data_IF_932374812060
#
_entry.id   IF_932374812060
#
_cell.length_a   1.000
_cell.length_b   1.000
_cell.length_c   1.000
_cell.angle_alpha   90.00
_cell.angle_beta   90.00
_cell.angle_gamma   90.00
#
_symmetry.space_group_name_H-M   'P 1'
#
loop_
_entity.id
_entity.type
_entity.pdbx_description
1 polymer ?
#
# COMPACT_ATOMS: atom_id res chain seq x y z
N UNK A 1 -20.03 22.57 21.25
CA UNK A 1 -21.41 22.50 20.20
C UNK A 1 -21.55 21.42 19.59
N UNK A 2 -22.59 21.06 19.89
CA UNK A 2 -23.58 19.49 20.16
C UNK A 2 -22.60 18.77 18.93
N UNK A 3 -22.91 19.41 17.43
CA UNK A 3 -22.06 18.60 16.18
C UNK A 3 -20.20 18.70 16.81
N UNK A 4 -19.91 19.50 16.83
CA UNK A 4 -18.34 19.28 16.65
C UNK A 4 -17.92 18.04 18.06
N UNK A 5 -18.94 18.53 19.09
CA UNK A 5 -18.62 17.40 20.20
C UNK A 5 -18.71 15.99 20.24
N UNK A 6 -20.19 15.60 19.08
CA UNK A 6 -19.99 14.20 18.53
C UNK A 6 -18.90 13.99 17.89
N UNK A 7 -18.51 15.02 16.72
CA UNK A 7 -17.34 14.12 15.49
C UNK A 7 -15.97 13.92 16.37
N UNK A 8 -15.52 14.52 17.81
CA UNK A 8 -14.61 14.81 18.65
C UNK A 8 -14.49 13.13 19.40
N UNK A 9 -15.64 13.08 19.75
CA UNK A 9 -16.12 12.01 20.45
C UNK A 9 -16.13 10.55 19.29
N UNK A 10 -16.31 10.67 18.39
CA UNK A 10 -16.54 9.57 16.81
C UNK A 10 -15.09 9.04 16.61
N UNK A 11 -14.18 10.31 16.81
CA UNK A 11 -12.88 10.27 16.31
C UNK A 11 -11.91 9.25 17.30
N UNK A 12 -11.99 9.57 18.05
CA UNK A 12 -11.89 8.89 19.49
C UNK A 12 -11.95 7.55 19.77
N UNK A 13 -13.24 7.09 19.63
CA UNK A 13 -13.76 6.01 19.88
C UNK A 13 -13.23 5.32 18.34
N UNK A 14 -13.37 5.79 17.62
CA UNK A 14 -12.84 5.01 16.19
C UNK A 14 -11.29 5.07 16.23
N UNK A 15 -10.29 5.88 16.57
CA UNK A 15 -8.98 5.46 16.71
C UNK A 15 -9.16 4.48 18.08
N UNK A 16 -9.76 4.15 19.56
CA UNK A 16 -9.58 3.42 20.01
C UNK A 16 -9.50 2.45 19.43
N UNK A 17 -10.38 1.49 19.07
CA UNK A 17 -10.71 0.61 18.54
C UNK A 17 -9.98 -0.16 17.55
N UNK A 18 -9.47 0.72 16.61
CA UNK A 18 -8.50 0.52 15.63
C UNK A 18 -7.13 0.05 16.21
N UNK A 19 -6.84 0.85 17.75
CA UNK A 19 -6.14 0.59 18.50
C UNK A 19 -5.57 -0.43 19.31
N UNK A 20 -6.67 -0.86 20.04
CA UNK A 20 -7.17 -2.02 20.88
C UNK A 20 -7.02 -3.56 20.18
N UNK A 21 -7.56 -3.41 19.12
CA UNK A 21 -6.96 -4.38 17.32
C UNK A 21 -5.45 -4.39 17.19
N UNK A 22 -5.21 -3.39 16.99
CA UNK A 22 -3.25 -3.53 16.92
C UNK A 22 -2.74 -4.34 17.85
N UNK A 23 -3.14 -3.57 19.26
CA UNK A 23 -2.51 -4.24 20.38
C UNK A 23 -2.40 -5.36 20.17
N UNK A 24 -3.41 -6.55 19.94
CA UNK A 24 -4.14 -7.63 20.24
C UNK A 24 -2.99 -8.08 19.40
N UNK A 25 -3.15 -7.75 17.71
CA UNK A 25 -2.43 -8.67 16.79
C UNK A 25 -0.96 -8.56 16.88
N UNK A 26 -0.74 -7.53 17.40
CA UNK A 26 0.92 -6.95 17.76
C UNK A 26 1.41 -8.03 18.75
N UNK A 27 0.71 -8.44 19.88
CA UNK A 27 0.88 -9.06 21.29
C UNK A 27 0.65 -10.74 20.83
N UNK A 28 -0.36 -11.02 20.07
CA UNK A 28 -0.40 -12.40 19.28
C UNK A 28 0.63 -12.96 18.10
N UNK A 29 1.13 -11.79 17.57
CA UNK A 29 2.31 -12.39 16.74
C UNK A 29 3.65 -12.38 17.27
N UNK A 30 3.95 -11.14 17.91
CA UNK A 30 5.08 -10.66 18.02
C UNK A 30 5.76 -10.85 19.83
N UNK A 31 4.22 -11.38 21.30
CA UNK A 31 4.28 -10.98 22.01
C UNK A 31 4.69 -9.52 22.47
N UNK A 32 4.59 -8.21 21.92
CA UNK A 32 5.03 -6.90 22.55
C UNK A 32 3.59 -6.35 22.23
N UNK A 33 3.96 -5.39 22.90
CA UNK A 33 2.49 -4.47 23.11
C UNK A 33 2.91 -3.02 22.34
N UNK A 34 2.37 -2.55 21.31
CA UNK A 34 2.52 -1.59 20.88
C UNK A 34 2.39 0.26 21.90
N UNK A 35 1.84 -0.40 22.89
CA UNK A 35 1.82 0.56 23.91
C UNK A 35 3.39 1.39 24.63
N UNK A 36 4.44 0.34 24.44
CA UNK A 36 5.88 0.87 24.68
C UNK A 36 6.69 1.55 23.90
N UNK A 37 6.30 1.55 22.46
CA UNK A 37 6.67 1.91 21.72
C UNK A 37 6.17 3.44 21.02
N UNK A 38 7.60 4.11 20.72
CA UNK A 38 6.96 5.80 20.17
C UNK A 38 6.12 5.60 18.94
N UNK A 39 6.69 4.46 17.72
CA UNK A 39 6.24 4.60 16.42
C UNK A 39 6.21 2.79 16.10
N UNK A 40 5.13 2.76 15.15
CA UNK A 40 5.05 1.75 14.28
C UNK A 40 6.45 0.99 14.35
N UNK A 41 7.22 1.96 13.33
CA UNK A 41 8.63 1.27 12.93
C UNK A 41 9.85 1.06 14.30
N UNK A 42 9.20 1.56 15.31
CA UNK A 42 10.51 0.97 16.43
C UNK A 42 9.80 0.01 17.16
N UNK A 43 8.45 -0.37 17.03
CA UNK A 43 7.75 -1.40 17.45
C UNK A 43 8.36 -2.94 16.31
N UNK A 44 8.12 -2.73 14.42
CA UNK A 44 9.12 -3.18 13.83
C UNK A 44 10.13 -3.76 13.81
N UNK A 45 11.36 -2.85 14.35
CA UNK A 45 12.60 -2.95 14.29
C UNK A 45 12.36 -3.90 16.07
N UNK A 46 12.19 -3.72 16.97
CA UNK A 46 11.92 -4.48 18.09
C UNK A 46 11.77 -5.63 17.94
N UNK A 47 10.84 -6.24 17.22
CA UNK A 47 9.70 -7.25 16.47
C UNK A 47 10.73 -8.33 15.86
N UNK A 48 10.94 -7.47 14.76
CA UNK A 48 12.51 -8.10 14.16
C UNK A 48 13.46 -8.73 14.55
N UNK A 49 13.85 -7.71 15.46
CA UNK A 49 15.25 -8.07 16.42
C UNK A 49 14.78 -9.40 17.22
N UNK A 50 13.22 -9.13 18.05
CA UNK A 50 12.90 -10.20 18.52
C UNK A 50 12.78 -11.93 18.00
N UNK A 51 12.35 -11.52 16.66
CA UNK A 51 12.30 -12.79 15.71
C UNK A 51 13.43 -13.66 15.43
N UNK A 52 14.40 -12.86 15.21
CA UNK A 52 15.71 -12.81 14.54
C UNK A 52 16.93 -13.46 15.14
N UNK A 53 16.70 -12.98 16.72
CA UNK A 53 17.60 -12.72 18.03
C UNK A 53 18.57 -12.44 18.06
N UNK A 54 19.08 -11.55 16.66
CA UNK A 54 19.83 -11.06 16.78
C UNK A 54 20.76 -10.05 17.24
N UNK A 55 22.20 -9.91 17.72
CA UNK A 55 22.20 -9.08 18.72
C UNK A 55 23.11 -7.85 17.48
N UNK A 56 22.46 -6.60 17.08
CA UNK A 56 23.28 -5.63 16.71
C UNK A 56 24.46 -4.96 17.16
N UNK A 57 25.57 -5.23 16.03
CA UNK A 57 26.72 -3.89 17.02
C UNK A 57 27.02 -2.63 16.71
N UNK A 58 26.95 -1.62 17.28
CA UNK A 58 27.10 -0.13 17.31
C UNK A 58 28.24 -0.24 15.80
N UNK A 59 27.61 0.73 15.37
CA UNK A 59 28.48 0.91 14.60
C UNK A 59 29.69 2.43 14.96
N UNK A 60 30.82 1.89 15.08
CA UNK A 60 31.78 3.40 15.52
C UNK A 60 32.44 3.61 14.50
N UNK A 61 32.82 2.99 13.45
CA UNK A 61 33.91 3.41 12.25
C UNK A 61 32.99 4.61 11.58
N UNK A 62 33.43 5.75 10.86
CA UNK A 62 32.68 6.22 9.72
C UNK A 62 33.18 5.92 8.53
N UNK A 63 33.57 4.98 8.10
CA UNK A 63 33.87 4.60 6.36
C UNK A 63 32.90 3.77 6.62
N UNK A 64 32.34 2.69 7.46
CA UNK A 64 31.43 1.83 7.33
C UNK A 64 29.97 2.25 7.87
N UNK A 65 29.76 3.58 8.41
CA UNK A 65 28.80 4.05 7.94
C UNK A 65 28.49 4.99 6.99
N UNK A 66 29.04 5.28 6.13
CA UNK A 66 29.39 6.09 4.75
C UNK A 66 29.51 5.00 3.60
N UNK A 67 29.34 3.68 3.81
CA UNK A 67 29.05 2.29 2.68
C UNK A 67 27.92 2.16 3.24
N UNK A 68 27.69 2.48 3.84
CA UNK A 68 25.69 1.90 4.15
C UNK A 68 24.67 2.78 3.82
N UNK A 69 25.10 4.14 4.27
CA UNK A 69 24.57 5.50 3.40
C UNK A 69 24.52 5.58 2.34
N UNK A 70 25.48 5.42 1.73
CA UNK A 70 25.74 5.70 0.18
C UNK A 70 24.79 4.38 -0.32
N UNK A 71 24.80 3.03 0.18
CA UNK A 71 24.12 2.00 -0.31
C UNK A 71 22.13 2.35 0.16
N UNK A 72 22.07 2.61 0.70
CA UNK A 72 20.47 3.20 0.65
C UNK A 72 19.98 3.42 -0.33
N UNK A 73 19.05 2.88 -0.90
CA UNK A 73 18.38 3.23 -1.94
C UNK A 73 16.74 2.87 -1.82
N UNK A 74 16.13 4.04 -2.40
CA UNK A 74 14.44 3.87 -2.16
C UNK A 74 13.81 2.79 -3.20
N UNK A 75 12.35 2.40 -3.19
CA UNK A 75 11.66 2.03 -4.34
C UNK A 75 12.32 2.62 -5.99
N UNK A 76 12.26 1.39 -6.73
CA UNK A 76 12.76 1.70 -7.93
C UNK A 76 11.16 2.03 -8.35
N UNK A 77 10.50 3.54 -9.10
CA UNK A 77 9.38 3.81 -9.45
C UNK A 77 9.76 4.20 -11.40
N UNK A 78 9.57 3.40 -11.92
CA UNK A 78 9.93 3.79 -13.16
C UNK A 78 8.40 3.54 -14.04
N UNK A 79 8.39 4.52 -15.10
CA UNK A 79 6.99 4.20 -16.30
C UNK A 79 7.70 4.06 -17.53
N UNK A 80 7.84 2.65 -17.64
CA UNK A 80 8.80 2.26 -19.02
C UNK A 80 7.89 2.55 -20.32
N UNK A 81 6.53 3.22 -20.21
CA UNK A 81 6.03 3.82 -21.62
C UNK A 81 5.22 4.86 -21.15
N UNK A 82 5.08 6.21 -21.81
CA UNK A 82 4.53 7.43 -21.92
C UNK A 82 3.01 7.30 -21.81
N UNK A 83 3.00 5.90 -22.83
CA UNK A 83 1.18 5.49 -22.71
C UNK A 83 0.80 4.68 -22.74
N UNK A 84 0.09 3.52 -22.11
CA UNK A 84 -0.58 2.36 -22.33
C UNK A 84 -2.21 2.15 -22.03
N UNK A 85 -2.18 1.57 -23.13
CA UNK A 85 -4.21 1.63 -23.50
C UNK A 85 -4.36 -0.31 -23.03
N UNK A 86 -5.11 -0.31 -22.21
CA UNK A 86 -5.82 -1.41 -21.81
C UNK A 86 -6.38 -1.97 -23.31
N UNK A 87 -6.46 -3.54 -23.53
CA UNK A 87 -6.68 -4.35 -24.81
C UNK A 87 -7.83 -5.55 -24.50
N UNK A 88 -9.08 -4.74 -24.09
CA UNK A 88 -9.98 -5.86 -23.78
C UNK A 88 -11.55 -5.13 -24.17
N UNK A 89 -12.64 -6.02 -23.80
CA UNK A 89 -13.87 -5.40 -24.20
C UNK A 89 -14.80 -4.74 -22.92
N UNK A 90 -14.08 -4.32 -22.23
CA UNK A 90 -15.35 -3.32 -21.10
C UNK A 90 -14.58 -1.97 -21.98
N UNK A 91 -16.36 -1.44 -21.70
CA UNK A 91 -16.63 0.30 -22.00
C UNK A 91 -16.78 0.68 -21.42
N UNK A 92 -16.14 2.16 -20.69
CA UNK A 92 -17.39 2.80 -19.63
C UNK A 92 -18.03 3.54 -19.91
N UNK A 93 -19.68 3.26 -19.77
CA UNK A 93 -20.82 4.23 -20.56
C UNK A 93 -20.75 5.41 -19.93
N UNK A 94 -20.77 6.57 -20.27
CA UNK A 94 -20.98 7.98 -19.52
C UNK A 94 -22.58 8.08 -19.34
N UNK A 95 -23.44 7.61 -20.43
CA UNK A 95 -24.66 7.44 -20.33
C UNK A 95 -25.04 7.04 -19.15
N UNK A 96 -24.90 6.08 -18.23
CA UNK A 96 -24.88 4.64 -17.11
C UNK A 96 -24.29 4.71 -16.56
N UNK A 97 -23.31 5.64 -16.39
CA UNK A 97 -21.83 5.71 -15.71
C UNK A 97 -21.43 4.37 -15.43
N UNK A 98 -21.54 3.41 -15.79
CA UNK A 98 -21.24 2.04 -15.78
C UNK A 98 -20.36 1.48 -16.65
N UNK A 99 -19.87 0.37 -16.51
CA UNK A 99 -18.95 -0.42 -17.00
C UNK A 99 -19.25 -1.61 -17.68
N UNK A 100 -19.85 -1.66 -18.62
CA UNK A 100 -20.36 -2.62 -19.80
C UNK A 100 -19.10 -3.92 -20.71
N UNK A 101 -19.50 -4.92 -20.61
CA UNK A 101 -18.65 -5.71 -21.33
C UNK A 101 -19.42 -5.83 -22.84
N UNK A 102 -18.63 -5.18 -24.03
CA UNK A 102 -19.07 -5.36 -25.34
C UNK A 102 -18.86 -6.85 -25.80
N UNK A 103 -19.37 -6.98 -27.06
CA UNK A 103 -19.08 -8.22 -28.01
C UNK A 103 -17.90 -8.11 -28.44
N UNK A 104 -16.96 -8.69 -28.73
CA UNK A 104 -15.42 -8.40 -29.76
C UNK A 104 -15.75 -7.61 -30.78
N UNK A 105 -16.79 -7.94 -31.40
CA UNK A 105 -17.23 -7.59 -32.99
C UNK A 105 -17.26 -5.91 -32.53
N UNK A 106 -18.14 -5.65 -32.11
CA UNK A 106 -18.22 -4.04 -31.28
C UNK A 106 -17.09 -3.39 -30.40
N UNK A 107 -16.41 -4.26 -29.80
CA UNK A 107 -15.11 -4.32 -29.41
C UNK A 107 -14.39 -3.48 -30.21
N UNK A 108 -14.19 -4.22 -31.56
CA UNK A 108 -13.50 -3.57 -32.63
C UNK A 108 -13.82 -2.37 -33.23
N UNK A 109 -14.93 -2.64 -33.78
CA UNK A 109 -15.31 -1.74 -34.25
C UNK A 109 -15.05 -0.35 -33.44
N UNK A 110 -15.17 -0.01 -32.57
CA UNK A 110 -15.42 1.09 -31.27
C UNK A 110 -13.63 1.35 -31.36
N UNK A 111 -12.67 0.57 -31.71
CA UNK A 111 -11.66 1.03 -31.31
C UNK A 111 -10.35 0.01 -30.07
N UNK A 112 -10.91 -0.29 -29.38
CA UNK A 112 -11.02 -0.45 -27.79
C UNK A 112 -10.33 -1.73 -27.62
N UNK A 113 -10.50 -2.54 -28.37
CA UNK A 113 -10.24 -4.17 -28.75
C UNK A 113 -9.49 -4.65 -29.65
N UNK A 114 -8.82 -5.13 -30.01
CA UNK A 114 -7.86 -5.83 -30.93
C UNK A 114 -7.19 -6.98 -31.29
N UNK A 115 -7.84 -8.13 -31.80
CA UNK A 115 -7.73 -9.34 -31.84
C UNK A 115 -6.36 -9.75 -32.15
N UNK A 116 -5.40 -9.16 -32.52
CA UNK A 116 -3.74 -9.45 -33.10
C UNK A 116 -2.94 -9.17 -31.86
N UNK A 117 -3.26 -8.48 -30.30
CA UNK A 117 -2.67 -7.95 -29.55
C UNK A 117 -2.96 -8.73 -28.71
N UNK A 118 -2.43 -8.84 -27.66
CA UNK A 118 -2.39 -9.54 -26.37
C UNK A 118 -3.63 -9.04 -25.58
N UNK A 119 -4.56 -9.75 -24.96
CA UNK A 119 -5.36 -9.36 -23.74
C UNK A 119 -5.34 -8.59 -22.83
N UNK A 120 -5.01 -6.98 -22.52
CA UNK A 120 -4.38 -6.32 -21.00
C UNK A 120 -5.26 -5.65 -20.65
N UNK A 121 -4.97 -5.49 -19.03
CA UNK A 121 -6.15 -4.49 -18.56
C UNK A 121 -5.25 -3.82 -17.73
N UNK A 122 -5.73 -2.38 -18.08
CA UNK A 122 -4.57 -1.45 -16.60
C UNK A 122 -4.97 -1.71 -14.82
N UNK A 123 -4.18 -1.87 -14.43
CA UNK A 123 -4.61 -2.31 -13.11
C UNK A 123 -3.88 -0.94 -12.37
N UNK A 124 -4.81 0.11 -11.72
CA UNK A 124 -4.51 1.13 -10.97
C UNK A 124 -4.36 0.26 -9.32
N UNK A 125 -2.93 0.06 -8.89
CA UNK A 125 -2.79 -0.35 -7.78
C UNK A 125 -2.36 1.00 -6.93
N UNK A 126 -3.46 2.00 -6.54
CA UNK A 126 -2.94 2.43 -5.10
C UNK A 126 -2.05 2.01 -4.33
N UNK A 127 -1.16 2.17 -4.50
CA UNK A 127 0.59 1.50 -2.94
C UNK A 127 0.20 2.43 -2.18
N UNK A 128 -0.87 3.25 -1.70
CA UNK A 128 -0.91 4.25 -0.20
C UNK A 128 -2.09 3.58 0.47
N UNK A 129 -1.98 2.59 1.17
CA UNK A 129 -2.71 2.18 2.15
C UNK A 129 -2.20 1.49 3.30
#
# INVERSE_FOLDING_TARGET
>A
GEYHDLYLKLDAILLKDVFDNFRQTCYDNYKLDPVYYISAPNLADAASLKETRQKLELITDQKTYEIYEKGIRGGISMIPHRHALANNCYFYDEKTCKTIKLSREKAEEIGIYNSKKHISYILYLDANN
#
